data_IF_871792547045
#
_entry.id   IF_871792547045
#
_cell.length_a   1.000
_cell.length_b   1.000
_cell.length_c   1.000
_cell.angle_alpha   90.00
_cell.angle_beta   90.00
_cell.angle_gamma   90.00
#
_symmetry.space_group_name_H-M   'P 1'
#
loop_
_entity.id
_entity.type
_entity.pdbx_description
1 polymer ?
#
# COMPACT_ATOMS: atom_id res chain seq x y z
N UNK A 1 21.79 18.58 7.99
CA UNK A 1 20.54 17.96 8.95
C UNK A 1 20.05 16.87 8.63
N UNK A 2 19.86 15.59 9.42
CA UNK A 2 18.82 14.82 9.09
C UNK A 2 17.71 14.89 8.89
N UNK A 3 16.91 14.80 7.60
CA UNK A 3 15.81 15.65 7.43
C UNK A 3 14.66 14.31 8.37
N UNK A 4 14.50 14.89 8.86
CA UNK A 4 12.95 14.12 9.50
C UNK A 4 12.24 13.17 8.78
N UNK A 5 11.65 12.43 8.82
CA UNK A 5 11.01 11.19 8.12
C UNK A 5 9.56 12.05 8.07
N UNK A 6 8.66 12.28 7.51
CA UNK A 6 7.63 12.28 7.09
C UNK A 6 6.76 11.45 8.35
N UNK A 7 5.92 12.37 8.58
CA UNK A 7 4.69 11.87 9.79
C UNK A 7 3.53 11.93 9.03
N UNK A 8 3.45 10.62 8.66
CA UNK A 8 1.99 10.58 8.16
C UNK A 8 1.35 9.78 8.34
N UNK A 9 1.11 9.04 10.32
CA UNK A 9 0.53 8.69 11.01
C UNK A 9 -1.63 8.89 10.62
N UNK A 10 -2.13 9.57 10.18
CA UNK A 10 -3.30 9.93 9.55
C UNK A 10 -3.39 9.13 8.93
N UNK A 11 -2.71 8.71 7.78
CA UNK A 11 -2.41 8.05 6.41
C UNK A 11 -2.14 6.38 6.53
N UNK A 12 -2.91 5.84 5.70
CA UNK A 12 -2.99 4.51 5.37
C UNK A 12 -2.11 4.08 4.40
N UNK A 13 -1.11 3.38 4.30
CA UNK A 13 -0.49 2.93 3.18
C UNK A 13 -0.89 1.36 2.44
N UNK A 14 -1.54 1.81 1.22
CA UNK A 14 -2.12 0.42 0.61
C UNK A 14 -1.49 -0.02 -0.62
N UNK A 15 -0.99 -1.02 -0.84
CA UNK A 15 -0.37 -1.60 -1.74
C UNK A 15 -1.82 -2.39 -2.46
N UNK A 16 -1.99 -2.44 -3.72
CA UNK A 16 -3.25 -2.58 -4.55
C UNK A 16 -2.45 -3.51 -5.14
N UNK A 17 -3.16 -4.90 -5.37
CA UNK A 17 -2.82 -6.55 -5.96
C UNK A 17 -1.41 -6.47 -6.45
N UNK A 18 -1.15 -7.59 -6.63
CA UNK A 18 0.26 -7.78 -6.72
C UNK A 18 0.02 -9.43 -7.09
N UNK A 19 1.13 -10.00 -8.40
CA UNK A 19 1.03 -11.10 -8.77
C UNK A 19 2.49 -11.51 -7.74
N UNK A 20 3.43 -11.02 -7.19
CA UNK A 20 4.72 -11.09 -6.42
C UNK A 20 4.71 -10.33 -5.06
N UNK A 21 4.51 -11.42 -4.20
CA UNK A 21 4.03 -10.83 -2.85
C UNK A 21 5.44 -10.11 -2.19
N UNK A 22 6.57 -10.70 -2.42
CA UNK A 22 7.77 -10.34 -2.23
C UNK A 22 8.00 -8.90 -3.17
N UNK A 23 7.39 -8.68 -3.68
CA UNK A 23 7.83 -7.25 -4.15
C UNK A 23 6.86 -6.13 -3.88
N UNK A 24 5.58 -6.66 -3.21
CA UNK A 24 4.64 -5.59 -2.96
C UNK A 24 5.49 -5.63 -1.40
N UNK A 25 5.87 -6.38 -0.47
CA UNK A 25 6.47 -6.56 0.52
C UNK A 25 7.80 -5.25 0.70
N UNK A 26 8.54 -5.63 -0.47
CA UNK A 26 9.70 -4.47 -0.74
C UNK A 26 9.40 -3.10 -1.17
N UNK A 27 7.70 -3.16 -1.62
CA UNK A 27 7.76 -1.62 -1.84
C UNK A 27 7.00 -1.04 -0.51
N UNK A 28 6.11 -1.54 0.12
CA UNK A 28 5.55 -1.34 1.70
C UNK A 28 6.89 -0.88 2.41
N UNK A 29 8.06 -1.66 2.70
CA UNK A 29 9.20 -1.72 3.28
C UNK A 29 9.82 -0.62 2.75
N UNK A 30 10.08 0.01 1.78
CA UNK A 30 10.49 1.31 1.27
C UNK A 30 9.66 2.53 1.70
N UNK A 31 8.46 2.52 1.93
CA UNK A 31 7.57 3.35 2.00
C UNK A 31 7.68 3.36 3.34
N UNK A 32 7.78 2.50 3.73
CA UNK A 32 7.48 2.91 5.38
C UNK A 32 8.74 2.92 6.09
N UNK A 33 10.15 2.92 5.32
CA UNK A 33 11.25 3.53 5.70
C UNK A 33 11.46 5.27 5.57
N UNK A 34 10.74 5.43 4.19
CA UNK A 34 10.41 6.82 4.46
C UNK A 34 9.51 7.49 5.03
N UNK A 35 8.70 6.79 5.36
CA UNK A 35 7.45 7.69 6.12
C UNK A 35 6.67 6.85 7.37
N UNK A 36 6.08 7.45 8.52
CA UNK A 36 5.60 6.64 9.36
C UNK A 36 3.73 6.65 9.32
N UNK A 37 3.33 5.75 8.72
CA UNK A 37 2.28 5.34 8.91
C UNK A 37 1.27 4.63 9.55
N UNK A 38 -0.27 5.31 9.68
CA UNK A 38 -1.23 4.56 10.33
C UNK A 38 -1.46 2.96 10.51
N UNK A 39 -1.07 2.31 9.38
CA UNK A 39 -1.28 1.13 8.93
C UNK A 39 -1.08 0.62 7.90
N UNK A 40 -0.39 -0.58 7.32
CA UNK A 40 -0.37 -1.16 6.39
C UNK A 40 -0.51 -2.46 5.42
N UNK A 41 -1.42 -1.86 4.55
CA UNK A 41 -2.37 -3.11 4.00
C UNK A 41 -1.86 -3.61 2.08
N UNK A 42 -1.84 -4.99 2.51
CA UNK A 42 -2.02 -5.40 0.86
C UNK A 42 -3.67 -6.53 0.79
N UNK A 43 -3.62 -5.26 -0.64
CA UNK A 43 -5.39 -5.92 -1.36
C UNK A 43 -4.87 -6.78 -2.29
N UNK A 44 -5.27 -8.21 -1.54
CA UNK A 44 -5.17 -9.14 -2.90
C UNK A 44 -6.21 -10.29 -3.23
N UNK A 45 -6.35 -11.08 -4.13
CA UNK A 45 -7.12 -11.85 -4.07
C UNK A 45 -6.55 -13.34 -3.31
N UNK A 46 -5.13 -13.29 -3.28
CA UNK A 46 -4.63 -14.61 -2.19
C UNK A 46 -4.05 -13.76 -0.87
N UNK A 47 -4.07 -14.69 0.35
CA UNK A 47 -2.91 -14.67 1.40
C UNK A 47 -1.82 -14.75 0.51
N UNK A 48 -0.95 -14.12 1.56
CA UNK A 48 0.75 -14.82 1.43
C UNK A 48 1.36 -14.67 2.87
N UNK A 49 2.45 -15.05 2.80
CA UNK A 49 3.43 -15.10 3.34
C UNK A 49 4.07 -14.16 4.01
N UNK A 50 3.38 -13.17 4.83
CA UNK A 50 4.14 -11.89 4.65
C UNK A 50 4.23 -11.59 6.12
N UNK A 51 5.12 -10.35 6.86
CA UNK A 51 4.77 -9.99 8.48
C UNK A 51 3.30 -9.40 8.51
N UNK A 52 3.39 -9.96 9.82
CA UNK A 52 2.02 -8.84 10.92
C UNK A 52 1.43 -8.14 10.80
N UNK A 53 2.82 -7.07 10.50
CA UNK A 53 2.09 -5.70 10.73
C UNK A 53 1.63 -5.30 8.90
N UNK A 54 1.74 -6.09 7.78
CA UNK A 54 0.88 -5.89 6.97
C UNK A 54 -0.51 -6.84 6.76
N UNK A 55 -1.50 -5.62 6.63
CA UNK A 55 -2.79 -6.67 7.06
C UNK A 55 -3.58 -6.39 5.55
N UNK A 56 -3.22 -8.33 5.82
CA UNK A 56 -3.65 -8.70 4.03
C UNK A 56 -5.08 -8.42 3.74
N UNK A 57 -5.84 -7.98 2.87
CA UNK A 57 -6.94 -7.80 2.83
C UNK A 57 -7.42 -8.44 1.34
N UNK A 58 -8.14 -9.56 1.53
CA UNK A 58 -9.01 -10.35 0.92
C UNK A 58 -9.80 -9.69 -0.44
N UNK A 59 -9.67 -9.49 -2.05
CA UNK A 59 -10.58 -8.75 -2.77
C UNK A 59 -10.65 -9.51 -3.56
N UNK A 60 -11.66 -9.56 -4.36
CA UNK A 60 -11.82 -9.93 -5.68
C UNK A 60 -10.79 -9.70 -6.84
N UNK A 61 -10.56 -10.98 -7.76
CA UNK A 61 -9.26 -11.01 -8.82
C UNK A 61 -9.55 -9.73 -9.46
N UNK A 62 -8.63 -8.54 -9.58
CA UNK A 62 -8.71 -7.68 -10.94
C UNK A 62 -8.13 -8.00 -11.96
N UNK A 63 -8.28 -8.03 -13.10
CA UNK A 63 -7.66 -8.93 -14.37
C UNK A 63 -7.80 -7.80 -15.31
N UNK A 64 -8.47 -6.69 -15.29
CA UNK A 64 -8.69 -5.77 -16.58
C UNK A 64 -8.52 -4.50 -15.80
N UNK A 65 -8.21 -3.21 -16.90
CA UNK A 65 -8.00 -2.07 -16.55
C UNK A 65 -9.14 -1.65 -15.87
N UNK A 66 -10.10 -1.75 -16.21
CA UNK A 66 -11.41 -1.49 -16.01
C UNK A 66 -11.92 -1.83 -14.71
N UNK A 67 -11.48 -3.26 -14.14
CA UNK A 67 -11.81 -3.80 -12.97
C UNK A 67 -11.44 -3.02 -12.00
N UNK A 68 -9.77 -2.52 -12.19
CA UNK A 68 -9.29 -1.92 -11.35
C UNK A 68 -9.77 -0.52 -11.31
N UNK A 69 -10.00 0.28 -11.95
CA UNK A 69 -10.78 1.34 -12.24
C UNK A 69 -11.89 1.64 -11.37
N UNK A 70 -12.43 0.60 -11.65
CA UNK A 70 -13.63 0.34 -10.71
C UNK A 70 -13.35 0.06 -9.41
N UNK A 71 -12.98 -0.86 -8.91
CA UNK A 71 -12.19 -1.07 -7.96
C UNK A 71 -11.86 0.20 -6.88
N UNK A 72 -10.99 1.01 -7.58
CA UNK A 72 -10.03 2.23 -6.94
C UNK A 72 -11.32 3.66 -6.75
N UNK A 73 -12.00 3.33 -7.55
CA UNK A 73 -13.39 4.37 -7.13
C UNK A 73 -14.69 4.02 -6.12
N UNK A 74 -14.86 2.52 -6.47
CA UNK A 74 -16.03 2.21 -5.45
C UNK A 74 -15.98 1.60 -4.39
N UNK A 75 -14.69 0.76 -3.95
CA UNK A 75 -14.12 0.16 -3.26
C UNK A 75 -13.51 0.02 -2.49
N UNK A 76 -11.75 1.11 -2.78
CA UNK A 76 -10.99 1.61 -2.08
C UNK A 76 -11.41 2.00 -0.51
N UNK A 77 -12.29 2.65 -0.50
CA UNK A 77 -12.73 3.30 0.60
C UNK A 77 -13.25 2.52 2.05
N UNK A 78 -13.36 1.46 1.61
CA UNK A 78 -14.11 0.31 2.34
C UNK A 78 -13.18 -0.14 3.40
N UNK A 79 -11.56 -0.08 2.66
CA UNK A 79 -10.43 -1.26 3.31
C UNK A 79 -9.90 -0.92 4.01
N UNK A 80 -9.23 0.69 4.13
CA UNK A 80 -8.65 1.57 4.96
C UNK A 80 -9.18 2.12 6.23
N UNK A 81 -8.53 2.80 7.28
CA UNK A 81 -9.34 3.51 8.88
C UNK A 81 -8.42 4.68 8.75
N UNK A 82 -7.33 4.60 7.93
CA UNK A 82 -6.69 6.31 8.34
C UNK A 82 -7.78 7.57 7.33
N UNK A 83 -7.55 8.56 7.60
CA UNK A 83 -8.05 9.80 7.41
C UNK A 83 -7.98 9.62 5.50
N UNK A 84 -6.75 9.66 5.56
CA UNK A 84 -6.31 9.26 3.80
C UNK A 84 -5.62 8.17 3.92
N UNK A 85 -5.42 7.89 2.15
CA UNK A 85 -4.91 7.02 1.66
C UNK A 85 -4.06 7.32 1.03
N UNK A 86 -2.46 6.25 0.81
CA UNK A 86 -1.57 6.54 -0.20
C UNK A 86 -1.30 4.83 -0.90
N UNK A 87 -1.84 5.03 -1.71
CA UNK A 87 -2.00 3.93 -2.93
C UNK A 87 -0.66 3.98 -4.04
N UNK A 88 -0.29 2.75 -3.43
CA UNK A 88 1.18 2.27 -4.15
C UNK A 88 0.70 0.52 -4.96
N UNK A 89 1.72 0.09 -5.73
CA UNK A 89 2.40 -0.66 -6.28
C UNK A 89 3.38 -1.06 -5.83
N UNK A 90 3.67 -2.68 -6.66
CA UNK A 90 4.99 -3.42 -6.46
C UNK A 90 6.26 -2.90 -6.72
N UNK A 91 6.21 -1.49 -7.46
CA UNK A 91 6.84 -0.57 -8.15
C UNK A 91 6.81 1.40 -7.65
N UNK A 92 6.05 1.51 -6.49
CA UNK A 92 5.65 2.42 -5.99
C UNK A 92 6.38 2.88 -5.13
N UNK A 93 7.45 4.33 -5.28
CA UNK A 93 8.14 4.40 -3.84
C UNK A 93 7.75 6.00 -2.79
N UNK A 94 8.16 6.15 -2.25
CA UNK A 94 8.75 7.65 -1.64
C UNK A 94 9.80 7.65 -1.93
N UNK A 95 9.89 9.20 -2.85
CA UNK A 95 11.69 9.71 -3.13
C UNK A 95 12.23 11.12 -2.56
N UNK A 96 12.85 10.95 -2.28
CA UNK A 96 13.48 12.34 -1.47
C UNK A 96 13.94 13.31 -2.85
N UNK A 97 13.50 14.35 -3.54
CA UNK A 97 13.64 15.06 -3.76
C UNK A 97 15.14 16.01 -4.38
N UNK A 98 16.29 15.33 -2.90
CA UNK A 98 17.54 15.80 -3.05
C UNK A 98 18.33 14.51 -3.17
N UNK A 99 17.94 13.27 -3.97
CA UNK A 99 18.52 12.13 -4.61
C UNK A 99 19.02 12.88 -6.07
#
# INVERSE_FOLDING_TARGET
MSKQKPDLRNVSLVCVKTRYPELARFAIERCRAAASFKECLLLSPHTHALPDYIRQVRIAPIDSVAAYSAFMVRELGHHFSGEHVLVIQWDSFILRGDL
#
